data_IF_931689074132
#
_entry.id   IF_931689074132
#
_cell.length_a   1.000
_cell.length_b   1.000
_cell.length_c   1.000
_cell.angle_alpha   90.00
_cell.angle_beta   90.00
_cell.angle_gamma   90.00
#
_symmetry.space_group_name_H-M   'P 1'
#
loop_
_entity.id
_entity.type
_entity.pdbx_description
1 polymer ?
#
# COMPACT_ATOMS: atom_id res chain seq x y z
N UNK A 1 -5.47 19.09 -14.04
CA UNK A 1 -4.43 17.58 -14.15
C UNK A 1 -5.12 16.08 -14.21
N UNK A 2 -5.09 15.11 -15.39
CA UNK A 2 -5.86 13.94 -15.97
C UNK A 2 -4.52 13.04 -15.19
N UNK A 3 -4.74 12.48 -13.92
CA UNK A 3 -3.61 11.43 -13.85
C UNK A 3 -4.08 10.62 -12.80
N UNK A 4 -3.70 9.32 -13.08
CA UNK A 4 -3.70 8.06 -12.31
C UNK A 4 -2.32 7.89 -11.64
N UNK A 5 -2.50 8.14 -10.50
CA UNK A 5 -0.62 7.60 -10.06
C UNK A 5 -1.17 6.01 -9.22
N UNK A 6 -0.31 4.84 -9.17
CA UNK A 6 -0.47 4.21 -8.73
C UNK A 6 0.54 4.29 -7.48
N UNK A 7 -0.40 3.59 -6.45
CA UNK A 7 0.32 4.08 -5.34
C UNK A 7 0.92 2.24 -4.21
N UNK A 8 -0.16 1.64 -4.42
CA UNK A 8 0.38 0.19 -3.52
C UNK A 8 -0.79 -0.40 -4.31
N UNK A 9 -0.56 -2.24 -4.12
CA UNK A 9 -1.12 -3.11 -4.52
C UNK A 9 -0.95 -4.44 -3.89
N UNK A 10 -1.74 -5.26 -3.87
CA UNK A 10 -1.48 -6.74 -3.25
C UNK A 10 -1.79 -7.75 -4.56
N UNK A 11 -1.61 -9.26 -3.85
CA UNK A 11 -1.98 -10.29 -5.10
C UNK A 11 -3.54 -9.82 -6.29
N UNK A 12 -4.34 -9.72 -5.64
CA UNK A 12 -5.64 -8.66 -5.98
C UNK A 12 -6.26 -7.62 -5.82
N UNK A 13 -5.50 -6.31 -5.73
CA UNK A 13 -5.76 -5.07 -4.94
C UNK A 13 -4.76 -4.15 -5.57
N UNK A 14 -5.42 -3.43 -6.11
CA UNK A 14 -4.72 -1.61 -6.30
C UNK A 14 -4.79 -0.81 -5.85
N UNK A 15 -4.10 0.08 -5.29
CA UNK A 15 -4.84 1.32 -4.77
C UNK A 15 -4.77 2.20 -5.38
N UNK A 16 -5.09 3.59 -6.46
CA UNK A 16 -4.78 4.04 -6.98
C UNK A 16 -5.17 5.74 -6.62
N UNK A 17 -4.34 6.81 -6.68
CA UNK A 17 -4.40 8.19 -6.42
C UNK A 17 -5.48 8.44 -8.02
N UNK A 18 -6.33 9.06 -8.03
CA UNK A 18 -7.03 9.49 -8.99
C UNK A 18 -7.20 11.13 -9.16
N UNK A 19 -6.85 11.77 -9.78
CA UNK A 19 -6.75 13.15 -10.00
C UNK A 19 -8.17 13.58 -10.81
N UNK A 20 -8.72 14.42 -10.11
CA UNK A 20 -10.24 14.92 -10.80
C UNK A 20 -10.62 16.79 -9.91
N UNK A 21 -11.59 16.92 -9.49
CA UNK A 21 -12.37 18.04 -9.29
C UNK A 21 -12.47 18.34 -7.49
N UNK A 22 -11.76 18.91 -6.59
CA UNK A 22 -11.99 19.41 -5.65
C UNK A 22 -13.82 19.30 -5.18
N UNK A 23 -14.66 20.03 -5.72
CA UNK A 23 -15.62 20.37 -5.28
C UNK A 23 -16.41 19.04 -5.94
N UNK A 24 -16.11 18.05 -6.47
CA UNK A 24 -16.88 16.50 -6.50
C UNK A 24 -16.35 15.73 -4.89
N UNK A 25 -15.38 15.66 -4.54
CA UNK A 25 -15.08 15.01 -3.60
C UNK A 25 -14.60 13.79 -3.92
N UNK A 26 -14.33 12.89 -3.16
CA UNK A 26 -13.41 11.91 -2.93
C UNK A 26 -14.20 10.50 -3.99
N UNK A 27 -15.72 10.76 -3.93
CA UNK A 27 -16.68 9.87 -5.00
C UNK A 27 -16.90 10.32 -6.30
N UNK A 28 -15.99 10.72 -6.98
CA UNK A 28 -15.77 11.38 -8.10
C UNK A 28 -15.39 10.00 -8.54
N UNK A 29 -14.53 9.58 -8.31
CA UNK A 29 -14.34 7.90 -8.91
C UNK A 29 -12.96 8.27 -10.29
N UNK A 30 -13.67 7.95 -11.45
CA UNK A 30 -13.04 8.16 -12.74
C UNK A 30 -13.39 9.27 -13.40
N UNK A 31 -14.75 9.97 -12.76
CA UNK A 31 -15.53 10.73 -13.66
C UNK A 31 -14.67 12.23 -14.34
N UNK A 32 -13.85 12.60 -14.10
CA UNK A 32 -12.86 13.79 -14.39
C UNK A 32 -11.37 13.04 -14.70
N UNK A 33 -10.94 11.88 -14.59
CA UNK A 33 -9.84 11.31 -15.32
C UNK A 33 -10.01 10.86 -16.58
N UNK A 34 -11.31 10.31 -16.80
CA UNK A 34 -11.84 9.61 -18.35
C UNK A 34 -11.40 10.82 -19.43
N UNK A 35 -10.51 10.51 -20.37
CA UNK A 35 -10.68 11.81 -21.69
C UNK A 35 -11.33 11.30 -22.55
N UNK A 36 -11.86 9.89 -23.17
CA UNK A 36 -12.90 9.46 -23.91
C UNK A 36 -13.72 9.02 -23.22
N UNK A 37 -15.05 9.70 -23.34
CA UNK A 37 -16.16 9.35 -22.36
C UNK A 37 -16.57 8.39 -23.32
N UNK A 38 -16.58 8.72 -24.65
CA UNK A 38 -17.64 7.23 -25.66
C UNK A 38 -17.04 5.98 -25.35
N UNK A 39 -15.60 6.26 -25.50
CA UNK A 39 -14.95 4.45 -24.92
C UNK A 39 -14.97 4.33 -24.00
N UNK A 40 -14.82 4.82 -23.23
CA UNK A 40 -15.20 4.27 -21.58
C UNK A 40 -16.62 3.75 -21.36
N UNK A 41 -17.39 4.33 -21.79
CA UNK A 41 -19.18 3.86 -21.86
C UNK A 41 -19.24 2.73 -22.64
N UNK A 42 -18.58 2.73 -23.23
CA UNK A 42 -18.64 1.40 -24.34
C UNK A 42 -18.25 0.26 -23.85
N UNK A 43 -16.96 0.52 -22.95
CA UNK A 43 -15.81 -0.76 -22.64
C UNK A 43 -16.35 -0.91 -21.29
N UNK A 44 -16.77 0.04 -20.43
CA UNK A 44 -16.30 -0.50 -19.09
C UNK A 44 -17.00 -1.62 -18.62
N UNK A 45 -18.03 -2.02 -19.16
CA UNK A 45 -19.10 -2.99 -18.28
C UNK A 45 -18.01 -4.51 -19.06
N UNK A 46 -16.96 -3.82 -19.62
CA UNK A 46 -16.22 -5.70 -19.80
C UNK A 46 -15.20 -6.13 -18.71
N UNK A 47 -14.97 -5.15 -17.89
CA UNK A 47 -14.29 -4.87 -16.45
C UNK A 47 -15.05 -4.98 -15.43
N UNK A 48 -16.05 -3.98 -15.38
CA UNK A 48 -16.72 -3.34 -14.19
C UNK A 48 -18.08 -4.25 -13.68
N UNK A 49 -18.55 -4.28 -12.81
CA UNK A 49 -20.40 -4.77 -12.98
C UNK A 49 -20.82 -3.79 -13.43
N UNK A 50 -21.64 -4.25 -14.29
CA UNK A 50 -22.73 -3.29 -15.13
C UNK A 50 -24.11 -3.11 -14.14
N UNK A 51 -24.36 -3.16 -12.90
CA UNK A 51 -25.44 -2.47 -12.45
C UNK A 51 -25.71 -1.03 -12.37
N UNK A 52 -27.03 -0.84 -12.76
CA UNK A 52 -27.51 0.33 -12.48
C UNK A 52 -27.69 0.69 -10.50
N UNK A 53 -26.46 0.87 -10.11
CA UNK A 53 -26.59 1.45 -8.65
C UNK A 53 -25.12 1.44 -8.20
N UNK A 54 -25.15 1.65 -6.73
CA UNK A 54 -23.56 1.90 -6.16
C UNK A 54 -22.68 0.66 -6.67
N UNK A 55 -21.33 1.46 -7.47
CA UNK A 55 -20.51 0.82 -7.82
C UNK A 55 -19.41 -0.42 -6.78
N UNK A 56 -20.17 -0.28 -5.49
CA UNK A 56 -19.32 -0.59 -4.26
C UNK A 56 -20.08 -1.99 -3.70
N UNK A 57 -19.10 -3.06 -3.78
CA UNK A 57 -19.23 -4.24 -3.41
C UNK A 57 -19.79 -5.11 -4.32
N UNK A 58 -20.31 -4.65 -5.55
CA UNK A 58 -20.57 -5.46 -6.44
C UNK A 58 -18.97 -6.17 -7.63
N UNK A 59 -19.18 -7.79 -7.49
CA UNK A 59 -17.59 -8.40 -7.98
C UNK A 59 -18.62 -9.06 -9.47
N UNK A 60 -17.54 -8.68 -10.98
CA UNK A 60 -17.77 -9.79 -11.62
C UNK A 60 -16.61 -10.37 -11.98
N UNK A 61 -17.03 -12.06 -12.34
CA UNK A 61 -15.87 -12.82 -12.27
C UNK A 61 -15.07 -12.52 -13.30
N UNK A 62 -13.45 -12.17 -13.06
CA UNK A 62 -12.52 -11.69 -13.65
C UNK A 62 -12.56 -10.35 -14.17
N UNK A 63 -13.64 -9.77 -13.28
CA UNK A 63 -13.51 -8.34 -13.34
C UNK A 63 -13.22 -7.65 -12.41
N UNK A 64 -12.70 -6.35 -12.18
CA UNK A 64 -12.40 -5.48 -11.17
C UNK A 64 -13.62 -4.68 -10.63
N UNK A 65 -13.58 -5.00 -9.31
CA UNK A 65 -14.30 -4.14 -8.44
C UNK A 65 -13.83 -2.89 -7.68
N UNK A 66 -14.57 -1.90 -7.26
CA UNK A 66 -14.46 -0.92 -6.29
C UNK A 66 -14.93 -1.36 -5.04
N UNK A 67 -13.67 -1.47 -4.57
CA UNK A 67 -13.74 -1.94 -2.84
C UNK A 67 -13.99 -0.95 -2.05
N UNK A 68 -13.16 0.21 -2.03
CA UNK A 68 -13.03 1.20 -1.12
C UNK A 68 -12.83 2.89 -1.78
N UNK A 69 -12.95 4.00 -1.43
CA UNK A 69 -12.87 5.62 -1.89
C UNK A 69 -11.90 5.67 -0.59
N UNK A 70 -11.10 6.66 -0.62
CA UNK A 70 -10.18 7.30 0.38
C UNK A 70 -10.10 8.54 0.06
N UNK A 71 -9.93 9.06 0.66
CA UNK A 71 -9.34 10.81 0.87
C UNK A 71 -8.28 10.97 1.16
N UNK A 72 -7.22 10.07 2.08
CA UNK A 72 -5.71 10.29 2.04
C UNK A 72 -5.72 8.47 2.01
N UNK A 73 -4.15 8.47 1.38
CA UNK A 73 -3.54 6.86 1.61
C UNK A 73 -2.05 7.52 1.68
N UNK A 74 -1.58 6.79 2.78
CA UNK A 74 0.18 6.74 3.06
C UNK A 74 1.38 5.05 2.84
N UNK A 75 1.30 4.76 1.78
CA UNK A 75 1.90 3.23 1.57
C UNK A 75 3.77 3.73 1.41
N UNK A 76 4.02 2.80 2.87
CA UNK A 76 4.97 2.92 3.75
C UNK A 76 6.14 1.89 2.60
N UNK A 77 5.30 0.57 2.57
CA UNK A 77 6.00 -0.36 1.51
C UNK A 77 4.62 -1.57 1.04
N UNK A 78 5.33 -2.54 0.35
CA UNK A 78 4.12 -3.21 -0.04
C UNK A 78 3.40 -4.05 0.94
N UNK A 79 1.69 -4.09 1.64
CA UNK A 79 1.32 -4.58 2.53
C UNK A 79 1.45 -3.84 3.76
N UNK A 80 2.16 -2.56 3.83
CA UNK A 80 2.45 -1.81 4.85
C UNK A 80 1.85 -0.50 4.33
N UNK A 81 0.56 0.24 4.70
CA UNK A 81 -0.13 1.12 4.00
C UNK A 81 -1.07 2.16 5.35
N UNK A 82 -1.03 3.15 5.45
CA UNK A 82 -2.13 3.75 6.09
C UNK A 82 -3.27 4.20 4.90
N UNK A 83 -4.33 4.03 5.36
CA UNK A 83 -5.78 4.44 4.35
C UNK A 83 -7.12 5.44 5.18
N UNK A 84 -7.43 6.42 4.81
CA UNK A 84 -8.70 6.83 5.34
C UNK A 84 -9.83 6.94 4.49
N UNK A 85 -10.32 6.06 5.03
CA UNK A 85 -11.43 5.70 3.97
C UNK A 85 -12.84 6.33 4.45
N UNK A 86 -13.15 7.70 3.82
CA UNK A 86 -14.01 9.02 4.64
C UNK A 86 -13.71 9.63 5.80
N UNK A 87 -14.17 8.94 7.15
CA UNK A 87 -13.81 9.10 8.11
C UNK A 87 -13.17 8.48 8.95
N UNK A 88 -13.15 7.40 8.24
CA UNK A 88 -12.13 5.49 8.84
C UNK A 88 -10.78 5.98 8.90
N UNK A 89 -10.21 5.67 9.77
CA UNK A 89 -8.97 5.60 9.19
C UNK A 89 -8.48 3.94 9.49
N UNK A 90 -7.88 3.39 8.72
CA UNK A 90 -7.25 1.62 8.22
C UNK A 90 -5.93 1.80 8.52
N UNK A 91 -5.17 1.33 9.14
CA UNK A 91 -3.45 0.83 9.31
C UNK A 91 -3.46 -0.68 8.78
N UNK A 92 -2.93 -0.80 7.78
CA UNK A 92 -2.43 -2.44 7.60
C UNK A 92 -1.17 -2.48 7.54
N UNK A 93 -0.59 -3.52 8.45
CA UNK A 93 1.24 -4.10 8.62
C UNK A 93 1.37 -5.06 8.61
N UNK A 94 2.05 -5.59 7.82
CA UNK A 94 2.71 -6.58 7.91
C UNK A 94 3.56 -7.20 8.21
N UNK A 95 3.32 -8.05 9.49
CA UNK A 95 4.51 -8.80 10.71
C UNK A 95 4.69 -7.99 11.67
N UNK A 96 3.37 -7.14 12.32
CA UNK A 96 3.27 -6.80 13.11
C UNK A 96 2.13 -6.77 13.76
N UNK A 97 2.26 -7.17 15.15
CA UNK A 97 0.70 -6.91 15.58
C UNK A 97 0.54 -5.79 16.23
N UNK A 98 -0.67 -5.18 15.61
CA UNK A 98 -1.13 -4.00 16.30
C UNK A 98 -1.98 -4.05 17.87
N UNK A 99 -2.24 -4.89 18.19
CA UNK A 99 -2.85 -5.43 20.00
C UNK A 99 -1.71 -4.98 20.63
N UNK A 100 -0.45 -5.38 20.31
CA UNK A 100 0.73 -5.24 21.13
C UNK A 100 1.57 -4.00 20.86
N UNK A 101 1.61 -3.68 19.63
CA UNK A 101 2.24 -1.92 19.52
C UNK A 101 1.45 -1.16 18.54
N UNK A 102 0.66 -0.28 19.06
CA UNK A 102 -0.24 0.54 18.86
C UNK A 102 0.65 1.66 17.83
N UNK A 103 0.89 1.48 16.67
CA UNK A 103 1.14 1.97 15.61
C UNK A 103 0.51 3.23 14.82
N UNK A 104 0.54 4.46 14.73
CA UNK A 104 -0.29 5.68 14.29
C UNK A 104 -0.17 6.11 12.71
N UNK A 105 -0.70 6.83 12.42
CA UNK A 105 -0.46 7.73 10.96
C UNK A 105 0.95 8.47 11.39
N UNK A 106 0.78 9.26 12.47
CA UNK A 106 2.18 10.46 12.92
C UNK A 106 3.56 9.20 12.45
N UNK A 107 3.43 7.57 13.10
CA UNK A 107 4.61 7.42 13.22
C UNK A 107 5.43 6.81 11.66
N UNK A 108 3.94 6.36 10.62
CA UNK A 108 4.91 6.48 9.43
C UNK A 108 4.82 7.28 9.01
N UNK A 109 4.32 9.05 9.10
CA UNK A 109 5.26 10.15 8.40
C UNK A 109 6.17 10.52 9.15
N UNK A 110 6.83 10.44 10.59
CA UNK A 110 7.75 10.43 10.90
C UNK A 110 9.24 9.40 10.37
N UNK A 111 8.35 8.29 10.13
CA UNK A 111 9.09 7.15 9.50
C UNK A 111 9.89 7.66 8.09
N UNK A 112 8.60 8.37 7.15
CA UNK A 112 8.47 8.56 5.93
C UNK A 112 9.62 10.05 6.58
N UNK A 113 9.76 11.07 6.94
CA UNK A 113 9.85 12.80 6.72
C UNK A 113 11.25 12.63 7.55
N UNK A 114 11.46 11.65 9.01
CA UNK A 114 12.83 11.91 9.64
C UNK A 114 13.83 10.64 9.71
N UNK A 115 13.58 9.59 9.09
CA UNK A 115 14.16 8.22 8.84
C UNK A 115 13.93 7.56 9.88
N UNK A 116 12.70 7.96 11.14
CA UNK A 116 12.70 7.57 12.73
C UNK A 116 12.70 5.71 12.29
N UNK A 117 12.76 5.43 13.19
CA UNK A 117 12.53 3.48 13.46
C UNK A 117 11.65 3.13 14.32
N UNK A 118 10.50 3.18 14.19
CA UNK A 118 9.18 2.65 15.18
C UNK A 118 9.82 1.17 15.37
N UNK A 119 10.05 0.86 17.03
CA UNK A 119 10.24 -0.25 17.28
C UNK A 119 8.89 -1.12 17.52
N UNK A 120 8.66 -2.65 16.94
CA UNK A 120 7.73 -3.42 17.83
C UNK A 120 8.27 -4.59 18.69
N UNK A 121 7.16 -5.15 19.15
CA UNK A 121 7.13 -5.88 19.50
C UNK A 121 7.14 -7.46 19.52
N UNK A 122 7.54 -8.13 18.80
CA UNK A 122 7.44 -9.79 18.68
C UNK A 122 6.96 -10.49 19.67
N UNK A 123 6.12 -11.04 19.59
CA UNK A 123 5.96 -12.79 20.20
C UNK A 123 5.97 -13.77 19.90
N UNK A 124 7.06 -14.39 20.20
CA UNK A 124 7.37 -15.74 19.52
C UNK A 124 7.14 -17.18 20.85
N UNK A 125 6.52 -18.17 20.22
CA UNK A 125 6.89 -18.80 20.58
C UNK A 125 8.25 -20.14 21.00
N UNK A 126 9.01 -20.81 21.91
CA UNK A 126 10.16 -20.86 21.49
C UNK A 126 10.04 -22.36 22.53
N UNK A 127 10.57 -23.64 22.04
CA UNK A 127 10.48 -24.79 22.84
C UNK A 127 12.03 -25.27 23.19
N UNK A 128 12.25 -25.30 24.43
CA UNK A 128 14.09 -26.03 24.44
C UNK A 128 13.64 -26.65 25.60
N UNK A 129 14.34 -28.12 25.62
CA UNK A 129 14.27 -29.28 26.47
C UNK A 129 13.11 -29.42 26.59
N UNK A 130 12.11 -29.56 25.68
CA UNK A 130 10.53 -29.94 25.80
C UNK A 130 9.68 -29.09 26.08
N UNK A 131 10.34 -27.83 26.86
CA UNK A 131 10.01 -26.76 27.93
C UNK A 131 9.31 -25.30 26.62
N UNK A 132 8.17 -25.32 26.39
CA UNK A 132 7.59 -24.09 25.67
C UNK A 132 7.71 -22.99 26.78
N UNK A 133 8.14 -21.80 25.87
CA UNK A 133 8.28 -20.45 26.42
C UNK A 133 8.00 -19.43 25.46
N UNK A 134 7.12 -18.28 25.89
CA UNK A 134 7.03 -16.89 25.22
C UNK A 134 8.23 -16.38 25.52
N UNK A 135 9.04 -15.95 24.17
CA UNK A 135 9.54 -14.97 24.13
C UNK A 135 8.86 -13.65 23.60
N UNK A 136 9.50 -12.41 24.37
CA UNK A 136 9.11 -11.27 23.47
C UNK A 136 10.77 -10.49 23.19
N UNK A 137 10.32 -10.40 21.63
CA UNK A 137 11.47 -9.39 21.30
C UNK A 137 11.25 -8.29 20.85
N UNK A 138 11.83 -7.38 20.67
CA UNK A 138 12.13 -5.74 20.20
C UNK A 138 12.42 -5.78 18.66
N UNK A 139 11.89 -5.43 17.99
CA UNK A 139 12.33 -5.59 16.49
C UNK A 139 12.02 -4.37 16.01
N UNK A 140 12.79 -3.68 14.83
CA UNK A 140 11.97 -2.86 14.11
C UNK A 140 10.59 -3.38 13.43
N UNK A 141 9.61 -2.08 13.86
CA UNK A 141 8.14 -3.08 13.12
C UNK A 141 7.81 -2.07 11.96
N UNK A 142 8.18 -0.58 12.14
CA UNK A 142 7.95 0.30 10.73
C UNK A 142 9.34 0.98 10.70
N UNK A 143 10.08 1.23 9.72
CA UNK A 143 10.68 2.08 9.05
C UNK A 143 10.86 2.99 7.43
N UNK A 144 11.28 4.24 7.58
CA UNK A 144 11.37 5.15 6.50
C UNK A 144 11.56 4.19 5.14
N UNK A 145 12.46 3.05 5.22
CA UNK A 145 12.47 2.59 3.89
C UNK A 145 12.65 1.15 4.36
N UNK A 146 11.87 0.80 2.94
CA UNK A 146 11.58 -0.74 3.26
C UNK A 146 12.17 -1.45 1.90
N UNK A 147 13.75 -1.07 1.22
CA UNK A 147 14.76 -1.59 0.98
C UNK A 147 14.86 -3.01 0.93
N UNK A 148 13.49 -4.01 0.51
CA UNK A 148 14.07 -5.06 -0.17
C UNK A 148 14.94 -5.31 -1.22
N UNK A 149 15.14 -4.67 -2.29
CA UNK A 149 15.89 -4.50 -3.26
C UNK A 149 15.79 -2.93 -4.08
N UNK A 150 17.32 -2.33 -4.31
CA UNK A 150 18.33 -1.29 -4.68
C UNK A 150 17.40 -1.38 -6.15
N UNK A 151 16.93 -0.40 -6.60
CA UNK A 151 16.65 -0.14 -8.19
C UNK A 151 17.81 0.35 -9.14
N UNK A 152 18.11 -0.35 -10.09
CA UNK A 152 19.47 0.38 -10.95
C UNK A 152 19.50 1.59 -11.92
N UNK A 153 20.02 2.15 -12.95
CA UNK A 153 19.63 2.40 -13.73
C UNK A 153 18.72 2.19 -15.00
N UNK A 154 19.16 0.93 -15.21
CA UNK A 154 18.49 0.06 -16.49
C UNK A 154 17.39 -0.19 -15.79
N UNK A 155 17.07 0.01 -14.74
CA UNK A 155 15.42 -0.88 -13.90
C UNK A 155 15.53 -2.44 -13.35
N UNK A 156 16.74 -2.50 -13.50
CA UNK A 156 16.67 -3.87 -12.77
C UNK A 156 16.79 -3.81 -11.16
N UNK A 157 16.44 -5.02 -10.16
CA UNK A 157 16.38 -5.13 -8.77
C UNK A 157 16.96 -5.99 -8.65
N UNK A 158 18.07 -5.09 -7.73
CA UNK A 158 19.06 -5.80 -6.75
C UNK A 158 18.77 -6.40 -5.30
N UNK A 159 19.40 -7.04 -4.65
CA UNK A 159 19.27 -7.41 -2.99
C UNK A 159 19.44 -6.36 -2.45
N UNK A 160 18.82 -5.81 -1.30
CA UNK A 160 19.33 -4.83 -0.73
C UNK A 160 20.40 -5.56 0.40
N UNK A 161 21.68 -4.84 0.38
CA UNK A 161 22.95 -4.86 1.30
C UNK A 161 23.56 -3.92 1.79
N UNK A 162 23.33 -3.86 3.47
CA UNK A 162 23.48 -3.03 4.03
C UNK A 162 24.87 -2.26 4.12
N UNK A 163 24.68 -0.96 3.94
CA UNK A 163 25.82 -0.47 3.54
C UNK A 163 26.58 0.18 1.67
N UNK A 164 25.53 -1.65 1.12
CA UNK A 164 25.57 -0.85 -0.50
C UNK A 164 24.67 -0.01 -1.11
N UNK A 165 24.92 1.04 -1.80
CA UNK A 165 24.25 2.02 -2.91
C UNK A 165 23.58 1.16 -4.31
N UNK A 166 23.19 2.17 -5.36
CA UNK A 166 23.03 1.49 -6.55
C UNK A 166 24.68 1.56 -7.47
N UNK A 167 25.29 2.62 -6.82
CA UNK A 167 26.52 3.07 -7.70
C UNK A 167 27.58 1.48 -7.00
N UNK A 168 27.12 0.52 -6.16
CA UNK A 168 28.11 -0.48 -6.04
C UNK A 168 27.85 -1.19 -6.65
N UNK A 169 26.60 -1.64 -7.20
CA UNK A 169 26.11 -2.86 -8.34
C UNK A 169 26.77 -2.35 -9.47
N UNK A 170 27.24 -3.55 -10.22
CA UNK A 170 27.99 -3.66 -11.67
C UNK A 170 26.76 -3.70 -12.40
N UNK A 171 26.29 -3.21 -13.90
CA UNK A 171 25.80 -3.19 -14.99
C UNK A 171 26.71 -4.43 -15.64
N UNK A 172 26.51 -5.25 -16.03
CA UNK A 172 27.46 -6.32 -17.24
C UNK A 172 26.41 -5.77 -18.27
N UNK A 173 27.11 -5.00 -19.58
CA UNK A 173 26.93 -5.14 -20.85
C UNK A 173 26.22 -6.17 -22.00
#
# INVERSE_FOLDING_TARGET
MTKLHFVEGDTDSAYWAVSGDENAGFKQQFNYVIKDKQFYDENAKYYFPTIEGDLLDEKKILGLAIENEGTEMIALAPKNYYIKVGEKEKIKLKGINQKTTKITKQNIVDNIRDGMITKATNMRLGQKNYIMSKIATQKNGITGVHTKAIVLKDQSCCPYVFGLKASDYIIDE
#
